data_IF_667231185759
#
_entry.id   IF_667231185759
#
_cell.length_a   1.000
_cell.length_b   1.000
_cell.length_c   1.000
_cell.angle_alpha   90.00
_cell.angle_beta   90.00
_cell.angle_gamma   90.00
#
_symmetry.space_group_name_H-M   'P 1'
#
loop_
_entity.id
_entity.type
_entity.pdbx_description
1 polymer ?
#
# COMPACT_ATOMS: atom_id res chain seq x y z
N UNK A 1 13.07 8.23 -15.59
CA UNK A 1 12.95 9.14 -14.87
C UNK A 1 14.28 9.61 -14.13
N UNK A 2 13.87 11.24 -13.31
CA UNK A 2 15.30 11.80 -13.81
C UNK A 2 15.43 12.19 -12.18
N UNK A 3 16.29 11.80 -11.75
CA UNK A 3 16.59 11.92 -10.18
C UNK A 3 17.08 13.42 -9.28
N UNK A 4 17.40 13.95 -10.56
CA UNK A 4 17.91 15.39 -10.06
C UNK A 4 16.54 16.44 -10.07
N UNK A 5 15.79 16.11 -10.36
CA UNK A 5 14.35 16.90 -10.33
C UNK A 5 13.35 15.82 -9.18
N UNK A 6 12.22 16.86 -8.92
CA UNK A 6 11.48 15.77 -8.37
C UNK A 6 10.83 14.64 -8.53
N UNK A 7 10.74 13.61 -8.09
CA UNK A 7 9.80 12.50 -8.55
C UNK A 7 9.29 11.65 -7.88
N UNK A 8 9.12 10.87 -8.29
CA UNK A 8 7.48 9.84 -7.41
C UNK A 8 7.88 8.52 -8.18
N UNK A 9 7.96 7.31 -7.17
CA UNK A 9 8.04 6.10 -7.21
C UNK A 9 7.19 5.49 -6.60
N UNK A 10 6.04 5.04 -6.98
CA UNK A 10 4.93 4.48 -6.53
C UNK A 10 5.25 2.57 -6.97
N UNK A 11 4.38 2.00 -5.63
CA UNK A 11 5.08 0.53 -5.49
C UNK A 11 3.39 0.02 -4.96
N UNK A 12 3.02 -0.61 -6.52
CA UNK A 12 1.92 -1.67 -6.50
C UNK A 12 2.77 -3.24 -5.76
N UNK A 13 2.36 -4.02 -4.64
CA UNK A 13 2.74 -4.96 -4.29
C UNK A 13 1.13 -6.15 -4.09
N UNK A 14 1.99 -7.49 -3.96
CA UNK A 14 1.09 -8.56 -3.50
C UNK A 14 1.31 -8.64 -1.97
N UNK A 15 0.22 -9.07 -1.44
CA UNK A 15 0.37 -9.15 0.26
C UNK A 15 1.81 -10.20 0.97
N UNK A 16 2.15 -10.51 1.34
CA UNK A 16 3.06 -11.00 1.77
C UNK A 16 4.64 -10.87 0.98
N UNK A 17 4.88 -9.78 -0.25
CA UNK A 17 6.03 -9.98 -1.10
C UNK A 17 7.40 -9.14 -0.71
N UNK A 18 7.07 -8.27 0.56
CA UNK A 18 8.22 -7.37 0.64
C UNK A 18 8.31 -6.25 0.38
N UNK A 19 7.40 -6.07 -0.83
CA UNK A 19 7.43 -5.20 -0.88
C UNK A 19 6.95 -3.59 -0.11
N UNK A 20 6.47 -3.44 1.02
CA UNK A 20 6.26 -2.22 1.88
C UNK A 20 8.43 -2.15 2.61
N UNK A 21 8.59 -3.21 3.07
CA UNK A 21 9.76 -3.57 3.38
C UNK A 21 10.86 -2.57 2.82
N UNK A 22 11.13 -3.33 1.54
CA UNK A 22 11.21 -2.97 0.57
C UNK A 22 11.28 -0.88 -0.15
N UNK A 23 10.35 -1.06 -0.34
CA UNK A 23 9.85 0.48 -0.79
C UNK A 23 10.26 1.32 0.69
N UNK A 24 10.76 0.96 1.85
CA UNK A 24 10.93 1.63 2.98
C UNK A 24 12.42 1.82 2.91
N UNK A 25 13.53 0.98 2.34
CA UNK A 25 14.90 0.69 2.15
C UNK A 25 15.12 1.51 1.08
N UNK A 26 14.50 1.80 -0.08
CA UNK A 26 14.90 2.45 -0.99
C UNK A 26 14.52 3.62 -1.22
N UNK A 27 13.43 3.97 -0.04
CA UNK A 27 13.54 5.70 0.12
C UNK A 27 14.49 6.29 1.53
N UNK A 28 14.78 5.46 2.00
CA UNK A 28 16.00 5.25 2.50
C UNK A 28 17.13 5.62 2.38
N UNK A 29 17.59 4.79 0.87
CA UNK A 29 18.75 5.09 0.61
C UNK A 29 18.70 5.83 -0.51
N UNK A 30 17.69 6.46 -1.16
CA UNK A 30 17.06 8.15 -2.43
C UNK A 30 17.41 8.87 -1.50
N UNK A 31 16.74 9.12 0.38
CA UNK A 31 16.49 9.69 0.83
C UNK A 31 15.42 10.80 0.93
N UNK A 32 14.58 10.12 0.84
CA UNK A 32 13.34 10.64 -0.02
C UNK A 32 11.94 9.92 1.52
N UNK A 33 10.71 10.86 0.68
CA UNK A 33 9.74 10.55 2.21
C UNK A 33 9.11 9.09 1.33
N UNK A 34 8.70 8.12 2.68
CA UNK A 34 7.69 7.13 2.01
C UNK A 34 6.55 7.62 2.57
N UNK A 35 5.86 7.22 2.19
CA UNK A 35 4.35 7.30 2.23
C UNK A 35 3.40 5.85 2.03
N UNK A 36 3.03 5.71 3.26
CA UNK A 36 1.60 4.18 3.10
C UNK A 36 0.72 4.34 3.79
N UNK A 37 0.88 4.97 5.16
CA UNK A 37 0.23 4.30 5.99
C UNK A 37 -0.70 6.32 6.64
N UNK A 38 0.16 7.60 6.60
CA UNK A 38 -0.68 8.71 7.03
C UNK A 38 -1.75 8.79 6.70
N UNK A 39 -1.64 8.64 4.90
CA UNK A 39 -3.37 8.44 4.22
C UNK A 39 -4.37 8.59 4.90
N UNK A 40 -4.31 7.32 5.65
CA UNK A 40 -5.47 6.37 6.45
C UNK A 40 -6.04 7.67 7.64
N UNK A 41 -4.75 8.29 8.19
CA UNK A 41 -5.12 9.07 9.25
C UNK A 41 -5.62 10.66 8.59
N UNK A 42 -5.19 11.36 7.63
CA UNK A 42 -5.46 12.28 7.19
C UNK A 42 -7.33 12.09 6.29
N UNK A 43 -7.46 10.72 6.02
CA UNK A 43 -8.50 10.52 6.04
C UNK A 43 -9.87 10.52 6.94
N UNK A 44 -9.14 9.74 8.19
CA UNK A 44 -10.17 9.69 9.15
C UNK A 44 -10.26 11.32 9.62
N UNK A 45 -9.32 12.01 9.84
CA UNK A 45 -9.50 13.61 10.15
C UNK A 45 -10.94 14.31 9.23
N UNK A 46 -10.26 14.12 7.78
CA UNK A 46 -11.43 14.42 6.89
C UNK A 46 -12.64 13.93 6.93
N UNK A 47 -12.94 13.19 7.30
CA UNK A 47 -14.40 12.87 7.23
C UNK A 47 -14.97 12.40 8.76
N UNK A 48 -13.63 12.88 9.58
CA UNK A 48 -14.40 12.40 11.10
C UNK A 48 -14.82 10.41 11.28
N UNK A 49 -14.20 9.58 10.35
CA UNK A 49 -14.07 8.58 10.78
C UNK A 49 -13.17 7.88 10.88
N UNK A 50 -13.37 6.29 11.87
CA UNK A 50 -12.55 5.43 12.40
C UNK A 50 -12.04 4.65 10.98
N UNK A 51 -10.62 3.75 10.91
CA UNK A 51 -10.04 3.03 10.03
C UNK A 51 -11.14 1.99 9.57
N UNK A 52 -11.87 1.53 10.53
CA UNK A 52 -12.99 0.68 10.25
C UNK A 52 -14.20 1.36 9.34
N UNK A 53 -14.71 1.91 9.43
CA UNK A 53 -15.72 2.72 8.72
C UNK A 53 -15.52 2.99 7.15
N UNK A 54 -14.27 3.77 7.08
CA UNK A 54 -13.21 4.08 6.04
C UNK A 54 -13.45 2.46 4.95
N UNK A 55 -12.65 1.54 5.89
CA UNK A 55 -12.59 0.23 4.79
C UNK A 55 -13.97 -0.60 4.61
N UNK A 56 -14.80 -0.39 5.92
CA UNK A 56 -16.55 -0.66 5.30
C UNK A 56 -16.71 -0.42 4.27
N UNK A 57 -16.75 1.28 4.52
CA UNK A 57 -17.28 1.58 3.35
C UNK A 57 -16.42 1.85 1.22
N UNK A 58 -15.38 1.50 1.72
CA UNK A 58 -14.68 1.13 0.55
C UNK A 58 -14.83 -0.33 -0.11
N UNK A 59 -15.91 -1.41 0.60
CA UNK A 59 -16.56 -2.60 0.58
C UNK A 59 -15.24 -3.57 0.61
N UNK A 60 -13.95 -3.17 1.68
CA UNK A 60 -13.25 -4.28 2.33
C UNK A 60 -13.88 -4.84 3.10
N UNK A 61 -13.73 -6.45 3.26
CA UNK A 61 -13.61 -7.40 4.44
C UNK A 61 -12.98 -6.97 5.80
N UNK A 62 -13.49 -7.01 7.09
CA UNK A 62 -13.48 -6.71 8.39
C UNK A 62 -12.19 -6.68 8.88
N UNK A 63 -11.50 -7.53 8.55
CA UNK A 63 -10.39 -8.51 9.11
C UNK A 63 -8.78 -8.18 8.22
N UNK A 64 -8.47 -7.44 7.21
CA UNK A 64 -7.30 -7.40 6.50
C UNK A 64 -6.46 -5.94 7.09
N UNK A 65 -7.45 -5.31 7.28
CA UNK A 65 -7.21 -3.84 7.77
C UNK A 65 -6.64 -3.67 9.58
N UNK A 66 -7.22 -4.58 10.38
CA UNK A 66 -6.47 -5.11 11.71
C UNK A 66 -4.93 -5.30 11.53
N UNK A 67 -5.53 -5.92 10.49
CA UNK A 67 -3.82 -6.56 10.04
C UNK A 67 -2.88 -6.02 9.82
N UNK A 68 -3.44 -5.50 8.79
CA UNK A 68 -2.25 -4.24 8.52
C UNK A 68 -1.64 -3.44 9.19
N UNK A 69 -2.96 -3.39 10.09
CA UNK A 69 -2.02 -2.48 11.12
C UNK A 69 -1.32 -3.09 12.78
N UNK A 70 -1.75 -3.98 12.67
CA UNK A 70 -0.92 -5.47 13.78
C UNK A 70 0.61 -5.85 12.91
N UNK A 71 0.89 -5.27 11.55
CA UNK A 71 2.21 -5.55 10.82
C UNK A 71 2.93 -4.38 11.58
N UNK A 72 2.51 -3.49 11.92
CA UNK A 72 3.28 -2.55 12.05
C UNK A 72 4.16 -2.08 13.76
N UNK A 73 4.70 -3.18 14.48
CA UNK A 73 5.49 -3.24 15.40
C UNK A 73 5.02 -3.66 16.40
N UNK A 74 5.48 -4.58 17.51
CA UNK A 74 5.20 -4.79 19.33
C UNK A 74 5.56 -3.06 19.26
N UNK A 75 4.79 -2.44 19.75
CA UNK A 75 4.92 -1.59 20.89
C UNK A 75 5.50 -2.41 22.03
N UNK A 76 7.08 -2.21 22.71
CA UNK A 76 7.49 -2.73 23.92
C UNK A 76 6.91 -2.07 24.34
N UNK A 77 6.29 -2.83 25.64
CA UNK A 77 5.61 -2.17 26.84
C UNK A 77 4.82 -1.29 27.23
N UNK A 78 3.64 -1.18 26.52
CA UNK A 78 2.19 -0.67 26.94
C UNK A 78 1.62 -1.49 27.16
N UNK A 79 1.10 -1.89 28.33
CA UNK A 79 -0.03 -2.63 28.40
C UNK A 79 -1.55 -1.44 28.34
N UNK A 80 -1.70 -1.22 27.06
CA UNK A 80 -2.99 -0.70 26.57
C UNK A 80 -3.61 -1.51 25.25
N UNK A 81 -4.08 -2.66 26.59
CA UNK A 81 -5.13 -3.06 25.41
C UNK A 81 -6.18 -1.52 25.03
N UNK A 82 -5.95 -1.58 23.66
CA UNK A 82 -6.40 -0.32 23.17
C UNK A 82 -8.43 -1.47 23.03
N UNK A 83 -8.80 -1.81 23.78
CA UNK A 83 -10.00 -2.23 23.45
C UNK A 83 -11.02 -1.82 22.31
N UNK A 84 -11.04 -2.57 21.57
CA UNK A 84 -12.13 -2.17 20.27
C UNK A 84 -12.80 -2.42 21.09
N UNK A 85 -13.99 -1.17 21.56
CA UNK A 85 -15.44 -0.69 21.93
C UNK A 85 -15.62 -0.53 20.27
N UNK A 86 -16.50 -1.62 19.89
CA UNK A 86 -17.57 -1.54 18.66
C UNK A 86 -18.01 -0.71 19.52
N UNK A 87 -17.82 0.54 19.74
CA UNK A 87 -19.03 1.89 19.79
C UNK A 87 -19.73 1.95 18.46
N UNK A 88 -21.40 1.96 18.77
CA UNK A 88 -22.29 1.94 18.11
C UNK A 88 -22.01 3.33 17.18
N UNK A 89 -20.97 3.25 16.47
CA UNK A 89 -21.00 4.37 15.25
C UNK A 89 -21.84 5.20 14.65
N UNK A 90 -22.87 5.50 14.56
CA UNK A 90 -24.21 6.36 14.08
C UNK A 90 -24.03 5.71 12.53
N UNK A 91 -24.91 4.48 12.31
CA UNK A 91 -25.07 4.50 11.09
C UNK A 91 -25.42 5.26 9.96
N UNK A 92 -26.29 6.59 10.61
CA UNK A 92 -26.04 7.28 9.45
C UNK A 92 -25.17 8.22 9.19
N UNK A 93 -24.17 8.14 9.84
CA UNK A 93 -22.90 8.89 9.11
C UNK A 93 -22.09 8.44 7.90
N UNK A 94 -22.19 6.29 8.44
CA UNK A 94 -21.89 5.61 6.92
C UNK A 94 -22.65 6.11 6.01
N UNK A 95 -24.01 6.27 5.76
CA UNK A 95 -24.64 6.76 4.47
C UNK A 95 -24.45 7.55 3.90
N UNK A 96 -23.81 8.70 4.49
CA UNK A 96 -23.82 10.08 3.66
C UNK A 96 -21.78 9.60 3.37
N UNK A 97 -21.27 9.22 3.50
CA UNK A 97 -19.87 9.34 2.89
C UNK A 97 -19.83 7.98 2.02
N UNK A 98 -19.61 8.15 0.77
CA UNK A 98 -19.63 7.22 -0.84
C UNK A 98 -18.18 6.60 -0.82
N UNK A 99 -17.92 5.57 -1.51
CA UNK A 99 -16.75 4.80 -1.65
C UNK A 99 -15.86 5.89 -2.53
N UNK A 100 -16.54 6.25 -3.35
CA UNK A 100 -16.08 7.27 -4.26
C UNK A 100 -15.43 8.55 -3.92
N UNK A 101 -16.28 8.77 -2.49
CA UNK A 101 -15.55 9.99 -2.05
C UNK A 101 -14.75 10.21 -1.42
N UNK A 102 -13.64 8.89 -0.63
CA UNK A 102 -13.46 8.48 0.06
C UNK A 102 -12.10 8.02 -1.21
N UNK A 103 -12.33 7.74 -2.23
CA UNK A 103 -11.20 7.56 -3.25
C UNK A 103 -10.43 9.05 -3.71
N UNK A 104 -11.70 9.80 -4.09
CA UNK A 104 -11.39 11.52 -4.50
C UNK A 104 -10.63 11.90 -3.43
N UNK A 105 -10.64 11.62 -1.91
CA UNK A 105 -9.91 12.17 -1.08
C UNK A 105 -8.32 11.58 -1.01
N UNK A 106 -8.80 10.08 -1.19
CA UNK A 106 -7.09 9.50 -1.47
C UNK A 106 -6.41 10.06 -2.57
N UNK A 107 -6.74 10.42 -3.50
CA UNK A 107 -6.14 10.91 -5.00
C UNK A 107 -5.89 12.29 -4.47
N UNK A 108 -6.28 13.21 -3.64
CA UNK A 108 -6.18 14.54 -3.36
C UNK A 108 -4.80 14.38 -2.90
N UNK A 109 -5.20 13.81 -1.58
CA UNK A 109 -3.69 13.78 -0.60
C UNK A 109 -2.77 13.21 -1.60
N UNK A 110 -2.72 12.13 -2.35
CA UNK A 110 -1.51 11.47 -2.94
C UNK A 110 -0.73 12.56 -4.00
N UNK A 111 -2.00 13.37 -4.38
CA UNK A 111 -1.55 14.48 -5.39
C UNK A 111 -0.52 15.49 -4.69
N UNK A 112 -0.98 15.74 -3.26
CA UNK A 112 -0.46 16.69 -2.63
C UNK A 112 0.68 16.50 -1.97
N UNK A 113 0.70 15.18 -1.67
CA UNK A 113 2.58 14.17 -1.50
C UNK A 113 3.31 14.73 -2.41
N UNK A 114 2.90 14.37 -3.98
CA UNK A 114 3.56 14.22 -5.01
C UNK A 114 4.03 15.27 -5.34
N UNK A 115 3.60 16.65 -5.05
CA UNK A 115 3.47 18.23 -5.26
C UNK A 115 4.78 18.52 -4.32
N UNK A 116 4.86 17.98 -3.05
CA UNK A 116 5.56 18.39 -1.79
C UNK A 116 6.92 18.10 -2.17
N UNK A 117 7.05 17.41 -3.03
CA UNK A 117 8.88 16.48 -3.59
C UNK A 117 9.15 15.13 -3.66
N UNK A 118 10.28 14.46 -3.87
CA UNK A 118 10.70 13.35 -3.86
C UNK A 118 9.88 12.73 -3.24
N UNK A 119 9.17 11.56 -3.78
CA UNK A 119 8.53 10.73 -2.82
C UNK A 119 8.28 9.28 -3.21
N UNK A 120 8.25 8.13 -2.53
CA UNK A 120 8.03 6.82 -2.45
C UNK A 120 6.52 6.36 -1.61
N UNK A 121 5.61 6.12 -2.73
CA UNK A 121 4.28 6.01 -2.18
C UNK A 121 3.79 4.55 -2.55
N UNK A 122 3.47 3.68 -1.36
CA UNK A 122 3.21 1.87 -1.78
C UNK A 122 1.71 1.68 -1.86
N UNK A 123 1.06 1.32 -2.89
CA UNK A 123 -0.29 1.23 -2.67
C UNK A 123 -1.31 2.27 -3.27
N UNK A 124 -2.50 2.38 -3.13
CA UNK A 124 -3.54 3.19 -3.02
C UNK A 124 -3.63 2.99 -4.48
N UNK A 125 -3.56 2.41 -5.66
CA UNK A 125 -3.64 2.85 -6.91
C UNK A 125 -2.93 3.43 -7.36
N UNK A 126 -1.52 4.05 -6.82
CA UNK A 126 -0.68 5.19 -6.73
C UNK A 126 -0.32 5.53 -8.35
N UNK A 127 0.32 4.44 -9.22
CA UNK A 127 0.22 4.27 -10.42
C UNK A 127 -0.94 4.91 -11.60
N UNK A 128 -1.93 4.36 -11.17
CA UNK A 128 -3.32 5.21 -11.69
C UNK A 128 -3.57 6.39 -11.19
N UNK A 129 -3.20 6.66 -10.00
CA UNK A 129 -3.48 8.52 -9.59
C UNK A 129 -2.60 9.37 -10.28
N UNK A 130 -1.46 8.77 -10.03
CA UNK A 130 -0.38 10.14 -10.35
C UNK A 130 -0.06 9.63 -12.12
N UNK A 131 -0.91 8.97 -12.90
CA UNK A 131 -0.82 8.79 -13.80
C UNK A 131 -0.37 10.02 -15.00
N UNK A 132 -0.25 10.96 -14.76
CA UNK A 132 -0.15 12.19 -15.24
C UNK A 132 1.45 13.08 -14.78
N UNK A 133 1.80 12.42 -13.78
CA UNK A 133 3.26 12.63 -12.91
C UNK A 133 3.90 13.06 -13.88
N UNK A 134 4.69 14.10 -14.35
CA UNK A 134 5.75 13.95 -15.42
C UNK A 134 7.40 13.39 -14.74
N UNK A 135 7.44 13.20 -14.17
CA UNK A 135 8.99 12.13 -13.97
C UNK A 135 8.47 11.23 -12.86
N UNK A 136 8.04 10.26 -12.99
CA UNK A 136 7.41 8.94 -12.38
C UNK A 136 7.99 7.58 -12.65
N UNK A 137 8.06 6.98 -11.77
CA UNK A 137 8.23 5.49 -12.06
C UNK A 137 7.49 4.46 -11.60
N UNK A 138 6.29 3.48 -12.14
CA UNK A 138 6.17 2.84 -11.38
C UNK A 138 5.90 1.43 -11.35
N UNK A 139 6.79 0.70 -9.88
CA UNK A 139 6.85 -0.78 -9.60
C UNK A 139 6.11 -1.52 -9.08
N UNK A 140 5.70 -2.78 -9.72
CA UNK A 140 4.95 -4.00 -9.50
C UNK A 140 5.74 -5.00 -8.27
N UNK A 141 5.86 -5.35 -7.44
CA UNK A 141 6.57 -6.38 -6.24
C UNK A 141 5.37 -7.60 -6.28
N UNK A 142 5.99 -8.65 -6.89
CA UNK A 142 5.33 -9.99 -6.55
C UNK A 142 5.90 -11.27 -5.96
N UNK A 143 5.93 -12.08 -4.96
CA UNK A 143 6.22 -13.28 -4.83
C UNK A 143 6.16 -14.18 -4.94
N UNK A 144 6.59 -15.59 -5.01
CA UNK A 144 5.73 -17.08 -5.29
C UNK A 144 5.43 -16.97 -3.74
N UNK A 145 3.46 -17.77 -3.87
CA UNK A 145 2.56 -17.19 -3.06
C UNK A 145 3.31 -18.20 -1.70
N UNK A 146 4.09 -19.46 -2.05
CA UNK A 146 4.69 -20.14 -0.51
C UNK A 146 5.37 -19.38 0.05
N UNK A 147 6.11 -18.61 -0.24
CA UNK A 147 7.35 -17.26 0.44
C UNK A 147 6.37 -16.32 1.03
N UNK A 148 5.17 -15.89 0.31
CA UNK A 148 4.40 -15.39 0.74
C UNK A 148 3.31 -15.76 1.58
N UNK A 149 2.98 -16.78 1.96
CA UNK A 149 2.28 -17.37 3.26
C UNK A 149 3.39 -17.86 4.04
N UNK A 150 4.61 -17.96 3.95
CA UNK A 150 5.62 -17.97 5.15
C UNK A 150 5.98 -16.78 5.67
N UNK A 151 6.32 -15.83 5.11
CA UNK A 151 5.86 -14.28 5.21
C UNK A 151 5.23 -13.75 6.37
N UNK A 152 3.79 -14.02 5.92
CA UNK A 152 2.52 -13.46 6.53
C UNK A 152 2.30 -14.71 7.76
N UNK A 153 2.32 -15.64 8.06
CA UNK A 153 2.50 -16.84 8.94
C UNK A 153 3.38 -16.12 10.10
N UNK A 154 4.37 -15.86 9.40
CA UNK A 154 5.67 -15.33 10.52
C UNK A 154 5.64 -14.19 11.30
N UNK A 155 4.87 -12.87 10.27
CA UNK A 155 4.48 -11.78 10.66
C UNK A 155 3.17 -11.74 11.85
N UNK A 156 2.49 -12.48 11.44
CA UNK A 156 0.66 -12.78 12.06
C UNK A 156 0.84 -13.33 13.04
N UNK A 157 1.88 -14.62 13.32
CA UNK A 157 1.20 -15.48 14.12
C UNK A 157 0.27 -16.14 13.55
N UNK A 158 0.05 -16.79 12.50
CA UNK A 158 -1.30 -17.03 11.57
C UNK A 158 -0.88 -18.67 11.33
N UNK A 159 -1.96 -19.56 11.42
CA UNK A 159 -1.72 -20.95 10.97
C UNK A 159 -1.76 -20.42 8.99
N UNK A 160 -1.24 -21.49 8.52
CA UNK A 160 -0.97 -21.45 6.99
C UNK A 160 -2.35 -21.25 6.22
N UNK A 161 -3.41 -22.27 6.42
CA UNK A 161 -5.08 -21.80 5.74
C UNK A 161 -5.10 -20.19 5.86
N UNK A 162 -4.98 -19.82 7.60
CA UNK A 162 -5.26 -18.25 7.64
C UNK A 162 -4.52 -17.29 7.08
N UNK A 163 -3.50 -18.12 6.62
CA UNK A 163 -2.65 -16.81 5.74
C UNK A 163 -2.85 -16.57 4.47
N UNK A 164 -2.80 -17.98 3.43
CA UNK A 164 -3.53 -18.17 2.64
C UNK A 164 -5.16 -17.73 2.14
N UNK A 165 -6.16 -17.90 3.40
CA UNK A 165 -6.86 -17.06 3.38
C UNK A 165 -7.08 -15.26 3.47
N UNK A 166 -6.32 -14.61 4.54
CA UNK A 166 -5.43 -13.25 4.30
C UNK A 166 -5.08 -13.03 2.79
N UNK A 167 -3.80 -13.63 2.31
CA UNK A 167 -3.71 -13.22 1.00
C UNK A 167 -4.62 -13.35 -0.18
N UNK A 168 -5.32 -14.36 0.15
CA UNK A 168 -6.35 -14.61 -1.27
C UNK A 168 -7.41 -13.04 -1.10
N UNK A 169 -8.00 -12.85 0.10
CA UNK A 169 -9.08 -11.68 -0.20
C UNK A 169 -8.25 -10.45 -0.36
N UNK A 170 -7.14 -9.62 0.86
CA UNK A 170 -6.45 -8.53 0.76
C UNK A 170 -6.12 -8.90 -0.66
N UNK A 171 -5.42 -9.68 -1.74
CA UNK A 171 -5.21 -9.25 -3.28
C UNK A 171 -6.46 -9.17 -3.89
N UNK A 172 -7.59 -10.25 -3.98
CA UNK A 172 -8.74 -9.55 -4.62
C UNK A 172 -9.61 -7.93 -4.09
N UNK A 173 -8.63 -7.72 -2.93
CA UNK A 173 -9.56 -6.30 -2.17
C UNK A 173 -9.09 -5.51 -3.28
N UNK A 174 -7.77 -5.68 -3.30
CA UNK A 174 -6.75 -4.69 -4.29
C UNK A 174 -7.11 -4.94 -5.73
N UNK A 175 -7.00 -6.03 -6.20
CA UNK A 175 -7.12 -6.11 -7.59
C UNK A 175 -8.88 -5.25 -8.17
N UNK A 176 -9.84 -5.62 -7.06
CA UNK A 176 -11.10 -4.74 -7.11
C UNK A 176 -11.64 -3.77 -6.86
N UNK A 177 -10.47 -3.21 -6.38
CA UNK A 177 -10.19 -1.53 -6.70
C UNK A 177 -9.74 -0.71 -7.77
N UNK A 178 -8.21 -1.41 -8.06
CA UNK A 178 -7.94 -1.30 -9.33
C UNK A 178 -9.04 -1.40 -10.67
N UNK A 179 -9.91 -2.15 -10.66
CA UNK A 179 -10.58 -2.47 -11.27
C UNK A 179 -11.43 -1.77 -11.49
N UNK A 180 -12.46 -0.87 -10.74
CA UNK A 180 -12.84 -0.26 -10.01
C UNK A 180 -12.79 1.21 -10.47
N UNK A 181 -11.41 1.41 -10.20
CA UNK A 181 -11.17 2.95 -10.03
C UNK A 181 -10.47 3.30 -11.68
N UNK A 182 -9.44 2.37 -11.89
CA UNK A 182 -8.14 2.44 -13.15
C UNK A 182 -8.85 1.75 -14.24
N UNK A 183 -9.92 1.17 -14.11
CA UNK A 183 -10.74 0.48 -15.37
C UNK A 183 -9.38 -0.54 -15.90
N UNK A 184 -8.79 -1.05 -15.12
CA UNK A 184 -7.79 -2.02 -15.70
C UNK A 184 -7.29 -2.89 -14.61
N UNK A 185 -6.33 -4.29 -14.80
CA UNK A 185 -6.07 -5.17 -13.89
C UNK A 185 -4.75 -4.57 -13.05
N UNK A 186 -4.84 -4.87 -11.61
CA UNK A 186 -3.61 -4.89 -11.10
C UNK A 186 -2.19 -5.30 -11.94
N UNK A 187 -2.77 -6.66 -12.11
CA UNK A 187 -1.37 -7.92 -12.67
C UNK A 187 -1.15 -7.01 -14.09
N UNK A 188 -1.85 -6.63 -14.50
CA UNK A 188 -1.71 -6.01 -16.38
C UNK A 188 0.03 -5.15 -16.33
N UNK A 189 0.79 -6.38 -16.47
CA UNK A 189 2.64 -5.78 -16.23
C UNK A 189 2.45 -4.57 -17.43
N UNK A 190 1.65 -3.84 -17.90
CA UNK A 190 1.71 -2.73 -18.67
C UNK A 190 1.38 -1.16 -17.90
N UNK A 191 0.93 -1.70 -17.11
CA UNK A 191 1.07 -0.51 -15.68
C UNK A 191 1.75 -0.32 -15.17
N UNK A 192 2.89 -0.69 -15.16
CA UNK A 192 4.38 -0.41 -14.30
C UNK A 192 5.48 -0.38 -15.67
N UNK A 193 6.44 0.24 -15.16
CA UNK A 193 7.81 0.39 -15.81
C UNK A 193 8.68 -0.68 -15.50
N UNK A 194 8.85 -1.17 -14.42
CA UNK A 194 9.35 -2.31 -13.36
C UNK A 194 8.00 -3.30 -12.80
N UNK A 195 7.88 -4.91 -13.13
CA UNK A 195 7.77 -5.74 -12.40
C UNK A 195 8.65 -6.67 -12.28
N UNK A 196 9.27 -7.05 -10.19
CA UNK A 196 9.74 -8.00 -10.04
C UNK A 196 9.01 -9.01 -9.25
N UNK A 197 9.85 -9.95 -9.26
CA UNK A 197 9.36 -11.34 -8.71
C UNK A 197 10.56 -11.36 -7.59
N UNK A 198 10.34 -10.94 -6.38
CA UNK A 198 11.08 -11.21 -5.20
C UNK A 198 11.94 -12.40 -5.18
N UNK A 199 10.80 -13.84 -4.83
CA UNK A 199 11.20 -15.00 -4.82
C UNK A 199 11.90 -15.09 -3.04
N UNK A 200 13.30 -15.38 -4.06
CA UNK A 200 14.38 -16.03 -2.78
C UNK A 200 15.13 -14.85 -2.73
N UNK A 201 15.20 -13.41 -3.30
CA UNK A 201 15.87 -12.53 -3.09
C UNK A 201 15.80 -11.78 -1.38
N UNK A 202 16.59 -11.31 -1.19
CA UNK A 202 16.57 -10.51 -0.32
C UNK A 202 16.54 -9.20 -0.05
N UNK A 203 15.52 -8.30 0.56
CA UNK A 203 15.00 -6.88 0.53
C UNK A 203 16.30 -6.14 0.09
N UNK A 204 17.32 -6.18 0.47
CA UNK A 204 18.76 -5.81 0.05
C UNK A 204 18.85 -5.89 -1.36
N UNK A 205 18.51 -6.83 -2.04
CA UNK A 205 19.38 -7.26 -3.49
C UNK A 205 18.14 -6.52 -3.99
N UNK A 206 16.91 -6.91 -3.98
CA UNK A 206 15.48 -6.60 -4.65
C UNK A 206 15.77 -4.59 -4.72
N UNK A 207 16.65 -4.10 -3.54
CA UNK A 207 16.73 -2.45 -3.55
C UNK A 207 18.20 -1.95 -4.26
N UNK A 208 18.98 -3.14 -4.55
CA UNK A 208 20.17 -2.74 -5.50
C UNK A 208 19.49 -2.80 -6.57
N UNK A 209 18.53 -3.86 -7.26
CA UNK A 209 18.13 -4.01 -8.70
C UNK A 209 17.58 -2.89 -8.67
N UNK A 210 16.33 -2.45 -7.82
CA UNK A 210 15.74 -1.42 -8.59
C UNK A 210 16.59 -0.09 -8.61
N UNK A 211 17.55 0.22 -7.79
CA UNK A 211 18.15 1.41 -8.16
C UNK A 211 19.10 1.20 -9.13
N UNK A 212 19.97 -0.03 -9.50
CA UNK A 212 20.12 -0.42 -11.04
C UNK A 212 19.10 0.26 -11.58
N UNK A 213 18.02 -0.14 -12.15
CA UNK A 213 17.00 -0.11 -13.04
C UNK A 213 16.69 1.38 -13.09
N UNK A 214 16.72 2.90 -11.63
CA UNK A 214 16.54 3.47 -11.84
C UNK A 214 17.80 4.73 -12.77
N UNK A 215 18.93 4.13 -12.57
CA UNK A 215 20.26 4.62 -12.60
C UNK A 215 20.00 4.43 -14.64
N UNK A 216 19.52 3.58 -14.68
CA UNK A 216 19.23 3.09 -16.74
C UNK A 216 18.34 4.13 -17.46
N UNK A 217 17.42 4.12 -16.17
CA UNK A 217 15.84 4.17 -16.81
C UNK A 217 16.19 6.04 -16.90
N UNK A 218 17.04 6.41 -16.39
CA UNK A 218 17.41 7.79 -16.19
C UNK A 218 18.24 8.53 -17.43
N UNK A 219 17.98 8.09 -18.19
CA UNK A 219 18.87 8.62 -19.56
C UNK A 219 18.17 10.05 -20.15
#
# INVERSE_FOLDING_TARGET
MDTKKPFVITISRELGSGGRTIGRKLAAQLNVRYSDKNLIQDLREKFNLSTYEIEKIKGTKKNWLTEMLDIVAPVPNSGAYIGFEAGKGDEWKLNKVKADDIFEAEAAILKEIAAEGSCIIAGRSGFFVLKDHPNKLDIFIQAPLEKRVQRVMEKQNLTEEEARNVIASVDKSRETYVQRYAGTSRYDARNYDLVMNVGDMSDEDAVACILKFIKYASK
#
